data_IF_316434692220
#
_entry.id   IF_316434692220
#
_cell.length_a   1.000
_cell.length_b   1.000
_cell.length_c   1.000
_cell.angle_alpha   90.00
_cell.angle_beta   90.00
_cell.angle_gamma   90.00
#
_symmetry.space_group_name_H-M   'P 1'
#
loop_
_entity.id
_entity.type
_entity.pdbx_description
1 polymer ?
#
# COMPACT_ATOMS: atom_id res chain seq x y z
N UNK A 1 -24.25 -8.15 28.71
CA UNK A 1 -24.57 -7.59 27.10
C UNK A 1 -23.14 -6.70 26.87
N UNK A 2 -22.67 -7.10 25.24
CA UNK A 2 -21.38 -5.76 25.20
C UNK A 2 -22.47 -5.23 24.35
N UNK A 3 -22.04 -3.84 24.15
CA UNK A 3 -22.80 -3.06 23.32
C UNK A 3 -22.08 -3.47 21.88
N UNK A 4 -23.45 -3.23 20.72
CA UNK A 4 -22.97 -3.31 19.73
C UNK A 4 -21.94 -1.99 19.48
N UNK A 5 -21.40 -0.85 20.03
CA UNK A 5 -20.84 -0.29 19.16
C UNK A 5 -19.21 -0.53 19.79
N UNK A 6 -19.02 -0.97 20.99
CA UNK A 6 -17.93 -1.42 21.58
C UNK A 6 -17.16 -3.17 20.62
N UNK A 7 -18.12 -3.73 20.39
CA UNK A 7 -17.66 -4.87 19.20
C UNK A 7 -16.82 -4.25 17.62
N UNK A 8 -17.72 -3.41 17.40
CA UNK A 8 -17.47 -2.78 16.06
C UNK A 8 -15.91 -1.87 15.92
N UNK A 9 -15.89 -0.78 17.06
CA UNK A 9 -14.68 -0.70 17.63
C UNK A 9 -13.68 -1.52 17.85
N UNK A 10 -14.36 -2.69 19.11
CA UNK A 10 -12.84 -3.70 19.00
C UNK A 10 -12.39 -4.44 17.35
N UNK A 11 -13.47 -4.44 16.60
CA UNK A 11 -13.23 -5.14 15.72
C UNK A 11 -12.23 -4.50 14.00
N UNK A 12 -12.41 -2.62 14.54
CA UNK A 12 -11.95 -1.78 13.57
C UNK A 12 -10.38 -2.03 14.30
N UNK A 13 -10.12 -2.20 15.66
CA UNK A 13 -9.09 -1.61 16.04
C UNK A 13 -8.06 -2.82 16.32
N UNK A 14 -8.72 -3.86 16.06
CA UNK A 14 -7.87 -5.29 15.70
C UNK A 14 -7.31 -5.09 14.03
N UNK A 15 -7.93 -4.75 13.00
CA UNK A 15 -7.67 -4.19 11.83
C UNK A 15 -6.87 -3.39 11.76
N UNK A 16 -7.19 -2.12 12.49
CA UNK A 16 -6.19 -1.13 12.16
C UNK A 16 -4.49 -1.28 12.52
N UNK A 17 -4.60 -2.23 13.99
CA UNK A 17 -3.50 -2.73 14.63
C UNK A 17 -2.87 -3.83 13.93
N UNK A 18 -3.82 -4.77 12.97
CA UNK A 18 -3.06 -5.87 11.83
C UNK A 18 -2.22 -4.89 10.82
N UNK A 19 -2.38 -4.17 10.66
CA UNK A 19 -1.55 -3.25 9.61
C UNK A 19 0.09 -3.42 9.69
N UNK A 20 0.39 -2.64 10.82
CA UNK A 20 1.73 -2.47 11.47
C UNK A 20 2.38 -3.98 11.60
N UNK A 21 1.91 -5.02 12.28
CA UNK A 21 2.65 -6.22 12.16
C UNK A 21 2.67 -6.64 11.40
N UNK A 22 2.16 -6.65 10.19
CA UNK A 22 2.08 -7.32 8.59
C UNK A 22 3.58 -6.13 7.73
N UNK A 23 3.38 -4.89 8.00
CA UNK A 23 4.28 -4.09 7.89
C UNK A 23 5.76 -4.85 7.98
N UNK A 24 5.86 -4.91 9.75
CA UNK A 24 7.32 -5.09 10.17
C UNK A 24 6.86 -7.07 9.65
N UNK A 25 6.78 -7.75 9.39
CA UNK A 25 6.83 -9.01 9.43
C UNK A 25 7.48 -9.05 7.57
N UNK A 26 6.74 -8.09 6.65
CA UNK A 26 6.92 -7.84 5.49
C UNK A 26 8.55 -7.17 5.33
N UNK A 27 8.64 -6.02 5.74
CA UNK A 27 9.57 -5.26 6.28
C UNK A 27 11.05 -6.19 6.34
N UNK A 28 10.91 -7.05 7.42
CA UNK A 28 12.14 -8.42 7.91
C UNK A 28 12.07 -9.22 7.16
N UNK A 29 10.93 -9.80 5.88
CA UNK A 29 11.52 -10.63 5.08
C UNK A 29 12.28 -9.92 3.91
N UNK A 30 11.97 -9.08 3.36
CA UNK A 30 12.38 -8.32 2.11
C UNK A 30 13.56 -7.75 2.44
N UNK A 31 13.72 -7.40 3.65
CA UNK A 31 15.54 -6.81 4.38
C UNK A 31 16.64 -8.10 4.54
N UNK A 32 15.88 -9.42 4.55
CA UNK A 32 16.68 -10.49 4.64
C UNK A 32 16.90 -10.87 3.31
N UNK A 33 15.78 -11.29 2.61
CA UNK A 33 15.82 -11.44 0.81
C UNK A 33 17.09 -10.47 0.46
N UNK A 34 17.02 -9.41 0.29
CA UNK A 34 17.81 -8.69 0.32
C UNK A 34 19.23 -8.63 0.25
N UNK A 35 19.54 -8.62 1.36
CA UNK A 35 20.58 -8.94 2.40
C UNK A 35 21.53 -10.41 1.99
N UNK A 36 20.24 -11.28 1.14
CA UNK A 36 20.98 -12.50 1.28
C UNK A 36 21.84 -12.60 -0.47
N UNK A 37 20.58 -11.72 -1.04
CA UNK A 37 21.12 -11.42 -2.48
C UNK A 37 21.88 -10.46 -3.04
N UNK A 38 22.00 -9.46 -2.12
CA UNK A 38 23.10 -8.24 -2.73
C UNK A 38 24.33 -8.75 -1.54
N UNK A 39 25.16 -9.01 -2.36
CA UNK A 39 26.69 -9.46 -1.75
C UNK A 39 27.56 -8.35 -2.43
N UNK A 40 27.49 -7.07 -1.72
CA UNK A 40 28.06 -5.49 -2.56
C UNK A 40 27.97 -4.37 -1.55
N UNK A 41 28.00 -3.25 -2.47
CA UNK A 41 28.30 -1.86 -1.35
C UNK A 41 27.07 -1.50 -0.44
N UNK A 42 27.06 -0.98 0.20
CA UNK A 42 25.71 -0.74 1.00
C UNK A 42 24.66 0.23 0.13
N UNK A 43 25.02 1.16 -0.86
CA UNK A 43 24.37 2.16 -1.72
C UNK A 43 23.70 1.11 -2.15
N UNK A 44 23.81 0.10 -2.90
CA UNK A 44 23.07 -1.07 -4.18
C UNK A 44 21.87 -1.85 -3.64
N UNK A 45 22.28 -2.43 -2.09
CA UNK A 45 21.69 -2.92 -0.97
C UNK A 45 20.23 -1.99 -1.10
N UNK A 46 20.58 -0.61 -0.26
CA UNK A 46 19.48 0.12 -0.11
C UNK A 46 18.99 0.20 -1.23
N UNK A 47 18.96 0.82 -2.54
CA UNK A 47 18.44 0.94 -3.86
C UNK A 47 17.30 0.10 -4.10
N UNK A 48 17.77 -1.65 -3.65
CA UNK A 48 17.02 -2.61 -4.50
C UNK A 48 15.89 -2.49 -2.73
N UNK A 49 16.40 -2.66 -1.93
CA UNK A 49 15.19 -2.16 -0.79
C UNK A 49 14.35 -1.27 -1.19
N UNK A 50 14.52 0.17 -1.23
CA UNK A 50 13.98 0.76 -2.16
C UNK A 50 12.89 0.05 -3.10
N UNK A 51 13.42 -0.12 -4.17
CA UNK A 51 12.43 -0.65 -5.50
C UNK A 51 11.58 -2.24 -4.77
N UNK A 52 11.89 -2.90 -3.78
CA UNK A 52 11.49 -4.12 -3.22
C UNK A 52 9.76 -3.42 -2.60
N UNK A 53 10.33 -2.42 -1.61
CA UNK A 53 8.88 -1.69 -0.94
C UNK A 53 8.23 -0.80 -1.94
N UNK A 54 8.40 -0.26 -3.24
CA UNK A 54 7.75 0.78 -3.90
C UNK A 54 7.23 -0.74 -5.18
N UNK A 55 7.64 -2.02 -5.13
CA UNK A 55 6.69 -2.71 -5.47
C UNK A 55 5.44 -3.58 -4.51
N UNK A 56 5.91 -3.36 -3.61
CA UNK A 56 4.29 -3.91 -2.69
C UNK A 56 4.02 -2.76 -2.60
N UNK A 57 4.00 -1.26 -2.13
CA UNK A 57 3.18 0.04 -2.86
C UNK A 57 2.01 -0.63 -4.16
N UNK A 58 2.87 -0.76 -5.57
CA UNK A 58 2.28 -1.02 -6.39
C UNK A 58 1.10 -2.23 -6.18
N UNK A 59 1.51 -3.67 -6.03
CA UNK A 59 0.88 -4.55 -5.23
C UNK A 59 -0.42 -4.05 -4.57
N UNK A 60 0.03 -3.91 -3.74
CA UNK A 60 -0.91 -3.04 -2.65
C UNK A 60 -2.49 -2.00 -3.20
N UNK A 61 -2.08 -1.45 -3.64
CA UNK A 61 -2.34 -0.11 -4.71
C UNK A 61 -3.58 -0.81 -5.54
N UNK A 62 -2.74 -2.02 -6.75
CA UNK A 62 -4.09 -2.82 -7.80
C UNK A 62 -4.36 -3.35 -6.85
N UNK A 63 -4.64 -4.17 -5.60
CA UNK A 63 -5.04 -4.72 -4.97
C UNK A 63 -6.12 -3.74 -4.38
N UNK A 64 -5.87 -2.65 -4.04
CA UNK A 64 -7.18 -1.47 -3.89
C UNK A 64 -8.35 -1.28 -4.67
N UNK A 65 -7.34 -1.14 -5.91
CA UNK A 65 -7.78 -0.34 -7.45
C UNK A 65 -9.22 -1.63 -7.53
N UNK A 66 -8.72 -2.99 -7.36
CA UNK A 66 -9.70 -3.76 -7.53
C UNK A 66 -10.86 -3.96 -6.93
N UNK A 67 -10.79 -3.76 -5.48
CA UNK A 67 -12.02 -3.34 -4.61
C UNK A 67 -13.03 -2.33 -4.74
N UNK A 68 -12.35 -1.62 -5.30
CA UNK A 68 -13.26 0.29 -5.44
C UNK A 68 -13.99 -0.24 -7.23
N UNK A 69 -13.12 -1.12 -7.84
CA UNK A 69 -13.70 -1.47 -9.00
C UNK A 69 -15.06 -2.45 -8.85
N UNK A 70 -15.22 -3.12 -8.01
CA UNK A 70 -16.09 -3.47 -7.20
C UNK A 70 -17.03 -2.86 -6.67
N UNK A 71 -16.51 -2.32 -5.84
CA UNK A 71 -17.78 -1.29 -5.29
C UNK A 71 -18.20 -0.46 -6.40
N UNK A 72 -17.55 0.34 -7.19
CA UNK A 72 -18.10 0.70 -8.48
C UNK A 72 -19.43 -0.36 -9.31
N UNK A 73 -19.23 -1.05 -9.78
CA UNK A 73 -19.75 -2.34 -10.26
C UNK A 73 -20.92 -2.26 -9.55
N UNK A 74 -20.89 -3.32 -8.15
CA UNK A 74 -21.72 -3.46 -7.40
C UNK A 74 -23.10 -2.06 -7.32
N UNK A 75 -22.71 -1.18 -7.03
CA UNK A 75 -23.13 0.25 -7.51
C UNK A 75 -24.42 0.37 -8.76
N UNK A 76 -23.72 0.15 -9.41
CA UNK A 76 -24.56 0.41 -10.95
C UNK A 76 -25.31 -0.78 -11.14
N UNK A 77 -25.39 -1.57 -10.22
CA UNK A 77 -26.28 -2.86 -10.42
C UNK A 77 -27.58 -2.89 -9.42
N UNK A 78 -27.73 -1.76 -7.98
CA UNK A 78 -28.46 -1.27 -7.54
C UNK A 78 -29.57 -0.58 -8.01
N UNK A 79 -30.94 -0.54 -8.49
CA UNK A 79 -31.98 0.60 -9.29
C UNK A 79 -32.09 1.90 -8.33
N UNK A 80 -31.63 2.71 -9.18
CA UNK A 80 -31.73 4.16 -8.62
C UNK A 80 -32.93 4.60 -7.58
N UNK A 81 -32.85 4.70 -6.51
CA UNK A 81 -34.09 4.78 -5.70
C UNK A 81 -33.06 5.94 -4.59
N UNK A 82 -33.41 6.68 -4.92
CA UNK A 82 -32.89 8.41 -3.74
C UNK A 82 -32.10 8.02 -2.70
N UNK A 83 -31.01 7.13 -2.37
CA UNK A 83 -30.63 6.63 -1.35
C UNK A 83 -29.06 7.65 -1.46
N UNK A 84 -29.54 8.81 -0.09
CA UNK A 84 -28.32 9.26 0.00
C UNK A 84 -27.41 8.80 0.87
N UNK A 85 -27.06 7.42 0.72
CA UNK A 85 -25.87 6.63 1.17
C UNK A 85 -24.84 6.84 0.24
N UNK A 86 -23.54 6.88 1.12
CA UNK A 86 -22.26 7.46 0.79
C UNK A 86 -21.46 6.71 -0.22
N UNK A 87 -22.48 5.81 -0.75
CA UNK A 87 -22.49 4.58 -2.13
C UNK A 87 -22.51 5.81 -3.72
N UNK A 88 -22.40 7.39 -3.49
CA UNK A 88 -22.54 7.50 -4.71
C UNK A 88 -20.86 7.12 -5.58
N UNK A 89 -21.59 7.30 -7.05
CA UNK A 89 -20.15 6.61 -7.96
C UNK A 89 -18.72 7.45 -7.69
N UNK A 90 -18.71 9.03 -7.07
CA UNK A 90 -17.90 9.79 -6.98
C UNK A 90 -16.53 8.76 -5.88
N UNK A 91 -16.90 8.15 -4.69
CA UNK A 91 -16.28 7.72 -3.78
C UNK A 91 -15.66 6.59 -4.51
N UNK A 92 -15.90 5.25 -4.86
CA UNK A 92 -14.92 4.48 -5.74
C UNK A 92 -14.09 5.26 -6.80
N UNK A 93 -14.74 6.09 -7.68
CA UNK A 93 -13.35 6.66 -8.91
C UNK A 93 -12.60 7.71 -8.23
N UNK A 94 -12.79 8.62 -6.90
CA UNK A 94 -11.95 9.48 -6.44
C UNK A 94 -10.83 8.14 -5.76
N UNK A 95 -11.19 7.03 -5.05
CA UNK A 95 -10.59 6.05 -4.65
C UNK A 95 -9.36 5.68 -5.81
N UNK A 96 -9.78 5.27 -7.12
CA UNK A 96 -9.29 4.48 -7.84
C UNK A 96 -8.33 6.14 -8.86
N UNK A 97 -8.70 6.78 -8.87
CA UNK A 97 -7.76 7.60 -8.87
C UNK A 97 -6.76 8.66 -7.97
N UNK A 98 -7.07 8.28 -6.30
CA UNK A 98 -5.96 8.07 -5.93
C UNK A 98 -4.79 6.92 -5.58
N UNK A 99 -5.61 5.45 -6.01
CA UNK A 99 -4.62 4.49 -5.49
C UNK A 99 -3.42 3.97 -7.01
N UNK A 100 -4.26 5.04 -8.27
CA UNK A 100 -3.22 5.66 -9.37
C UNK A 100 -2.25 5.90 -9.05
N UNK A 101 -1.73 6.82 -8.33
CA UNK A 101 -0.80 7.52 -7.72
C UNK A 101 0.21 6.89 -6.81
N UNK A 102 -0.72 5.93 -6.50
CA UNK A 102 0.78 4.90 -5.71
C UNK A 102 1.94 4.46 -7.18
N UNK A 103 1.30 4.36 -8.43
CA UNK A 103 2.27 4.00 -9.28
C UNK A 103 3.40 5.13 -9.88
N UNK A 104 3.31 5.74 -9.06
CA UNK A 104 4.03 7.39 -9.40
C UNK A 104 4.95 7.45 -8.31
N UNK A 105 4.72 6.99 -6.55
CA UNK A 105 5.66 7.41 -5.59
C UNK A 105 7.02 6.99 -5.92
N UNK A 106 7.32 6.39 -6.81
CA UNK A 106 8.59 6.32 -7.49
C UNK A 106 9.35 7.70 -7.99
N UNK A 107 8.61 8.35 -8.79
CA UNK A 107 9.29 9.59 -9.41
C UNK A 107 9.45 10.43 -9.01
N UNK A 108 8.47 11.26 -8.00
CA UNK A 108 8.72 12.38 -7.38
C UNK A 108 8.28 12.52 -6.02
N UNK A 109 9.37 13.21 -4.92
CA UNK A 109 9.04 13.24 -3.38
C UNK A 109 7.37 13.70 -3.30
N UNK A 110 6.70 14.90 -4.17
CA UNK A 110 5.40 15.51 -4.07
C UNK A 110 4.52 14.41 -4.40
N UNK A 111 4.67 13.59 -5.03
CA UNK A 111 3.48 12.28 -5.56
C UNK A 111 3.47 10.99 -4.11
N UNK A 112 4.44 11.26 -3.22
CA UNK A 112 4.25 10.51 -2.15
C UNK A 112 4.20 11.34 -0.81
N UNK A 113 4.15 12.43 -0.50
CA UNK A 113 3.64 12.88 -0.10
C UNK A 113 1.72 13.21 0.06
N UNK A 114 1.38 13.99 -1.38
CA UNK A 114 -0.01 13.53 -1.81
C UNK A 114 -0.67 12.38 -1.92
N UNK A 115 0.25 11.06 -1.99
CA UNK A 115 -0.34 9.72 -1.53
C UNK A 115 -0.66 9.57 -0.04
N UNK A 116 0.52 10.01 0.60
CA UNK A 116 0.07 9.87 2.07
C UNK A 116 -1.11 10.34 3.00
N UNK A 117 -1.23 11.71 2.25
CA UNK A 117 -2.24 12.81 3.08
C UNK A 117 -3.91 12.18 2.32
N UNK A 118 -3.84 11.76 0.71
CA UNK A 118 -5.25 10.89 0.04
C UNK A 118 -5.21 9.56 0.67
N UNK A 119 -4.44 8.95 1.00
CA UNK A 119 -4.91 7.82 1.54
C UNK A 119 -5.41 7.74 3.12
N UNK A 120 -4.78 8.67 4.04
CA UNK A 120 -5.09 9.05 5.39
C UNK A 120 -6.26 9.25 5.19
N UNK A 121 -7.03 10.42 4.29
CA UNK A 121 -8.20 10.72 3.88
C UNK A 121 -9.24 9.72 3.65
N UNK A 122 -8.64 8.81 3.14
CA UNK A 122 -9.29 7.79 2.11
C UNK A 122 -9.81 6.24 3.88
N UNK A 123 -8.47 6.34 4.66
CA UNK A 123 -9.06 5.81 5.86
C UNK A 123 -10.36 6.14 6.66
N UNK A 124 -10.33 7.56 6.64
CA UNK A 124 -11.39 8.45 7.62
C UNK A 124 -12.53 8.36 6.91
N UNK A 125 -12.56 8.63 5.94
CA UNK A 125 -13.92 8.20 4.97
C UNK A 125 -14.53 6.24 4.88
N UNK A 126 -13.40 5.39 4.80
CA UNK A 126 -13.56 4.31 4.73
C UNK A 126 -13.87 3.65 6.02
N UNK A 127 -14.00 4.35 7.20
CA UNK A 127 -14.28 4.07 8.90
C UNK A 127 -15.60 4.74 9.09
N UNK A 128 -15.88 5.42 8.46
CA UNK A 128 -17.26 6.36 8.80
C UNK A 128 -18.29 5.65 7.79
N UNK A 129 -17.86 4.88 6.51
CA UNK A 129 -18.89 3.99 5.76
C UNK A 129 -18.82 3.02 6.52
N UNK A 130 -17.75 2.24 6.92
CA UNK A 130 -17.93 0.99 7.57
C UNK A 130 -18.94 1.03 8.67
N UNK A 131 -18.79 1.81 9.36
CA UNK A 131 -20.08 2.11 10.91
C UNK A 131 -21.49 2.59 10.33
N UNK A 132 -21.46 3.07 9.41
CA UNK A 132 -23.23 3.16 8.51
C UNK A 132 -23.64 1.85 8.34
N UNK A 133 -22.61 0.90 7.34
CA UNK A 133 -23.06 0.07 7.22
C UNK A 133 -23.09 -1.06 8.72
N UNK A 134 -22.50 -0.93 9.45
CA UNK A 134 -22.74 -1.86 10.48
C UNK A 134 -24.06 -1.22 11.41
N UNK A 135 -24.44 -0.07 11.55
CA UNK A 135 -25.66 0.33 12.01
C UNK A 135 -26.97 -0.31 10.95
N UNK A 136 -27.17 0.04 9.90
CA UNK A 136 -28.03 -0.63 9.07
C UNK A 136 -27.96 -2.39 9.10
N UNK A 137 -27.15 -2.28 9.34
CA UNK A 137 -26.87 -4.59 9.28
C UNK A 137 -27.60 -4.54 10.77
N UNK A 138 -27.03 -3.81 11.61
CA UNK A 138 -28.00 -4.14 13.37
C UNK A 138 -29.05 -3.72 13.64
N UNK A 139 -29.80 -2.48 12.74
CA UNK A 139 -30.99 -2.56 12.62
C UNK A 139 -31.87 -3.43 11.45
N UNK A 140 -31.44 -3.65 10.74
CA UNK A 140 -32.14 -4.86 9.53
C UNK A 140 -32.59 -6.25 10.23
N UNK A 141 -31.19 -6.47 10.86
CA UNK A 141 -31.16 -7.85 12.36
C UNK A 141 -32.36 -7.37 13.44
N UNK A 142 -31.98 -6.32 14.07
CA UNK A 142 -33.12 -6.28 15.37
C UNK A 142 -34.59 -5.69 14.95
N UNK A 143 -35.02 -5.61 13.63
CA UNK A 143 -35.76 -4.44 13.75
C UNK A 143 -36.72 -4.55 12.07
N UNK A 144 -35.82 -5.65 11.75
CA UNK A 144 -36.69 -5.85 10.16
C UNK A 144 -36.63 -4.84 9.46
N UNK A 145 -37.94 -5.00 8.47
CA UNK A 145 -38.37 -3.83 7.44
C UNK A 145 -38.97 -2.64 8.37
N UNK A 146 -38.81 -2.48 9.14
CA UNK A 146 -38.84 -0.93 9.93
C UNK A 146 -37.51 -0.47 10.33
N UNK A 147 -36.53 -0.76 9.67
CA UNK A 147 -35.00 0.46 9.42
C UNK A 147 -35.48 1.08 8.01
N UNK A 148 -35.66 2.08 8.23
CA UNK A 148 -36.62 3.00 6.84
C UNK A 148 -35.84 2.79 5.94
N UNK A 149 -37.39 3.74 4.66
CA UNK A 149 -36.74 3.21 3.66
C UNK A 149 -35.83 3.04 2.86
N UNK A 150 -34.76 4.12 3.27
CA UNK A 150 -32.80 3.94 2.36
C UNK A 150 -32.28 2.91 3.15
N UNK A 151 -32.88 2.06 3.62
CA UNK A 151 -32.48 0.63 3.77
C UNK A 151 -33.05 -0.59 3.18
N UNK A 152 -34.75 -0.75 2.83
CA UNK A 152 -34.99 -1.01 1.55
C UNK A 152 -34.93 -1.67 0.35
N UNK A 153 -33.44 -0.89 -0.22
CA UNK A 153 -32.97 -1.37 -1.23
C UNK A 153 -31.95 -2.16 -1.28
N UNK A 154 -31.10 -2.83 -0.57
CA UNK A 154 -30.38 -3.79 -0.61
C UNK A 154 -30.92 -5.02 0.64
N UNK A 155 -30.78 -5.99 0.00
CA UNK A 155 -30.74 -7.50 0.91
C UNK A 155 -29.44 -7.24 2.03
N UNK A 156 -29.65 -7.95 3.23
CA UNK A 156 -28.51 -8.29 4.22
C UNK A 156 -27.26 -9.10 3.76
N UNK A 157 -27.86 -9.69 2.94
CA UNK A 157 -26.63 -10.71 2.52
C UNK A 157 -25.59 -9.32 1.78
N UNK A 158 -25.77 -8.45 0.25
CA UNK A 158 -25.03 -7.34 -0.32
C UNK A 158 -24.67 -6.51 1.06
N UNK A 159 -25.44 -5.99 1.83
CA UNK A 159 -24.71 -5.57 2.97
C UNK A 159 -23.58 -5.97 3.84
N UNK A 160 -23.58 -7.10 4.03
CA UNK A 160 -22.50 -8.19 5.06
C UNK A 160 -21.19 -8.17 3.57
N UNK A 161 -21.49 -8.44 2.61
CA UNK A 161 -20.72 -8.31 1.18
C UNK A 161 -20.14 -7.08 0.96
N UNK A 162 -20.60 -6.01 1.32
CA UNK A 162 -20.36 -4.77 1.28
C UNK A 162 -19.16 -4.37 2.61
N UNK A 163 -19.96 -4.79 3.66
CA UNK A 163 -19.13 -4.42 5.15
C UNK A 163 -17.76 -5.47 5.09
N UNK A 164 -17.81 -6.53 4.57
CA UNK A 164 -16.42 -7.70 4.62
C UNK A 164 -15.45 -6.56 3.44
N UNK A 165 -15.95 -6.57 1.79
CA UNK A 165 -15.05 -5.35 1.34
C UNK A 165 -14.19 -4.18 1.94
N UNK A 166 -15.33 -3.72 2.74
CA UNK A 166 -14.84 -2.37 3.22
C UNK A 166 -13.72 -2.70 4.53
N UNK A 167 -13.94 -3.73 5.11
CA UNK A 167 -13.11 -4.33 6.10
C UNK A 167 -11.87 -4.71 5.52
N UNK A 168 -11.89 -5.28 4.44
CA UNK A 168 -10.07 -5.37 3.45
C UNK A 168 -9.91 -4.14 2.95
N UNK A 169 -10.53 -3.68 2.86
CA UNK A 169 -10.14 -1.96 2.25
C UNK A 169 -9.58 -1.12 3.24
N UNK A 170 -9.81 -1.52 4.41
CA UNK A 170 -9.59 -0.79 5.96
C UNK A 170 -8.31 -1.17 6.62
N UNK A 171 -7.76 -2.56 6.01
CA UNK A 171 -6.92 -3.79 6.74
C UNK A 171 -5.77 -2.89 5.61
N UNK A 172 -6.25 -2.98 4.09
CA UNK A 172 -5.18 -2.38 3.33
C UNK A 172 -4.52 -1.40 3.07
N UNK A 173 -5.42 -0.40 3.09
CA UNK A 173 -5.01 0.97 3.03
C UNK A 173 -3.90 1.92 3.76
N UNK A 174 -3.88 1.49 5.56
CA UNK A 174 -3.18 1.47 6.44
C UNK A 174 -1.57 0.87 6.37
N UNK A 175 -1.65 -0.32 5.66
CA UNK A 175 -0.41 -0.64 5.23
C UNK A 175 0.29 -0.09 4.28
N UNK A 176 -0.39 0.24 2.94
CA UNK A 176 0.18 0.85 1.95
C UNK A 176 0.50 2.15 3.04
N UNK A 177 -0.65 2.94 3.63
CA UNK A 177 -0.10 4.09 4.30
C UNK A 177 1.35 3.71 4.94
N UNK A 178 1.63 3.04 5.64
CA UNK A 178 3.06 2.78 6.38
C UNK A 178 4.00 2.47 5.37
N UNK A 179 3.97 2.00 4.56
CA UNK A 179 4.73 1.42 3.06
C UNK A 179 5.46 2.71 2.69
N UNK A 180 4.64 3.50 2.44
CA UNK A 180 4.94 4.99 1.65
C UNK A 180 5.36 6.33 2.50
N UNK A 181 5.29 5.52 4.10
CA UNK A 181 5.89 6.54 5.03
C UNK A 181 7.25 6.24 4.97
N UNK A 182 7.21 4.61 5.06
CA UNK A 182 8.95 4.23 5.20
C UNK A 182 9.70 4.70 4.08
N UNK A 183 8.98 4.51 2.64
CA UNK A 183 10.03 5.27 1.56
C UNK A 183 9.54 7.01 1.68
N UNK A 184 9.22 7.88 2.17
CA UNK A 184 9.18 8.74 2.57
C UNK A 184 10.14 9.27 3.17
N UNK A 185 10.44 8.50 4.34
CA UNK A 185 11.53 8.78 5.53
C UNK A 185 12.92 8.05 4.57
N UNK A 186 13.08 7.31 4.22
CA UNK A 186 14.03 6.38 3.62
C UNK A 186 15.06 7.07 2.49
N UNK A 187 13.88 7.67 1.26
CA UNK A 187 13.86 8.45 0.11
C UNK A 187 14.59 9.69 0.62
N UNK A 188 13.49 10.59 1.29
CA UNK A 188 13.42 11.73 1.58
C UNK A 188 12.37 12.75 1.16
N UNK A 189 11.37 13.58 1.78
CA UNK A 189 10.01 14.23 1.82
C UNK A 189 9.98 15.16 0.84
N UNK A 190 11.08 15.80 0.36
CA UNK A 190 10.97 17.06 -0.58
C UNK A 190 11.96 17.16 -1.51
N UNK A 191 13.25 16.28 -0.86
CA UNK A 191 14.53 16.35 -1.77
C UNK A 191 14.62 14.78 -2.16
N UNK A 192 14.80 14.22 -3.16
CA UNK A 192 15.36 12.85 -3.20
C UNK A 192 16.81 12.74 -3.17
N UNK A 193 17.29 11.85 -1.73
CA UNK A 193 18.79 12.01 -1.71
C UNK A 193 19.48 10.82 -2.84
N UNK A 194 18.40 10.35 -3.64
CA UNK A 194 18.72 9.26 -5.00
C UNK A 194 17.63 9.79 -6.23
N UNK A 195 18.64 10.02 -7.43
CA UNK A 195 17.99 10.11 -8.69
C UNK A 195 16.90 9.33 -8.98
N UNK A 196 16.24 10.30 -9.73
CA UNK A 196 14.72 8.94 -10.18
C UNK A 196 15.17 7.92 -10.90
N UNK A 197 16.51 8.30 -11.88
CA UNK A 197 16.74 7.44 -12.89
C UNK A 197 17.10 5.95 -11.75
N UNK A 198 17.98 6.09 -10.74
CA UNK A 198 18.24 5.36 -9.96
C UNK A 198 17.24 4.22 -9.01
N UNK A 199 16.07 5.09 -8.57
CA UNK A 199 15.18 4.42 -8.26
C UNK A 199 13.82 3.50 -9.01
N UNK A 200 14.40 3.90 -10.34
CA UNK A 200 13.48 3.44 -11.75
C UNK A 200 13.63 1.66 -11.91
N UNK A 201 12.14 1.58 -11.82
CA UNK A 201 12.39 -0.06 -11.98
C UNK A 201 12.69 -0.57 -13.06
N UNK A 202 12.86 0.09 -14.17
CA UNK A 202 13.28 0.09 -15.53
C UNK A 202 14.52 -0.71 -15.81
N UNK A 203 15.54 -0.04 -14.69
CA UNK A 203 17.35 -0.13 -15.00
C UNK A 203 16.94 -1.30 -13.69
N UNK A 204 18.37 -2.16 -14.10
CA UNK A 204 18.88 -3.20 -13.50
C UNK A 204 19.83 -2.28 -12.40
N UNK A 205 19.54 -2.90 -11.13
CA UNK A 205 20.10 -2.18 -9.61
C UNK A 205 21.35 -2.46 -9.66
N UNK A 206 21.72 -3.44 -10.35
CA UNK A 206 23.44 -3.91 -11.19
C UNK A 206 24.04 -3.21 -12.17
N UNK A 207 24.54 -2.56 -12.18
CA UNK A 207 25.58 -1.91 -13.83
C UNK A 207 26.47 -3.35 -13.85
N UNK A 208 26.08 -3.86 -15.34
CA UNK A 208 26.98 -4.94 -15.76
C UNK A 208 28.75 -4.87 -15.92
N UNK A 209 28.83 -2.99 -15.89
CA UNK A 209 30.16 -2.76 -16.67
C UNK A 209 30.80 -2.39 -15.19
N UNK A 210 29.81 -1.83 -14.30
CA UNK A 210 30.97 -1.69 -12.46
C UNK A 210 30.99 -3.34 -12.43
N UNK A 211 30.23 -4.27 -11.77
CA UNK A 211 30.76 -5.52 -11.98
C UNK A 211 31.52 -5.57 -12.56
N UNK A 212 32.11 -6.13 -13.53
CA UNK A 212 33.21 -6.49 -14.41
C UNK A 212 34.08 -5.88 -13.69
N UNK A 213 34.11 -3.96 -13.87
CA UNK A 213 35.52 -3.42 -13.89
C UNK A 213 35.79 -3.55 -12.56
N UNK A 214 34.86 -3.98 -11.02
CA UNK A 214 35.27 -4.59 -10.06
C UNK A 214 36.17 -5.68 -9.87
N UNK A 215 35.67 -6.96 -10.94
CA UNK A 215 35.88 -7.90 -10.86
C UNK A 215 37.71 -7.91 -12.09
N UNK A 216 37.42 -7.56 -12.85
CA UNK A 216 38.78 -7.25 -13.42
C UNK A 216 39.49 -6.24 -13.58
N UNK A 217 39.40 -4.96 -12.38
CA UNK A 217 40.45 -4.07 -11.97
C UNK A 217 41.19 -5.00 -10.75
N UNK A 218 40.84 -5.97 -9.80
CA UNK A 218 42.04 -7.22 -9.10
C UNK A 218 42.39 -7.94 -9.83
N UNK A 219 42.38 -8.20 -11.18
CA UNK A 219 43.43 -9.16 -12.06
C UNK A 219 44.40 -8.13 -13.07
N UNK A 220 44.82 -6.98 -12.70
CA UNK A 220 45.75 -5.55 -13.36
C UNK A 220 46.68 -5.44 -11.91
N UNK A 221 46.79 -5.71 -10.96
CA UNK A 221 47.77 -5.57 -10.19
C UNK A 221 48.54 -6.82 -9.63
N UNK A 222 49.11 -7.35 -10.31
CA UNK A 222 50.53 -8.29 -10.00
C UNK A 222 51.61 -7.45 -10.44
N UNK A 223 52.19 -6.96 -8.68
CA UNK A 223 53.31 -5.84 -8.88
C UNK A 223 54.69 -7.36 -9.46
N UNK A 224 55.25 -6.39 -10.23
CA UNK A 224 56.56 -7.75 -11.10
C UNK A 224 57.53 -7.80 -9.55
N UNK A 225 57.32 -8.78 -8.71
CA UNK A 225 58.55 -8.99 -8.26
C UNK A 225 59.44 -10.33 -8.47
N UNK A 226 60.50 -10.13 -9.46
CA UNK A 226 61.35 -11.08 -9.85
C UNK A 226 62.87 -10.08 -9.88
N UNK A 227 63.67 -9.88 -9.10
CA UNK A 227 65.00 -9.74 -9.50
C UNK A 227 65.43 -8.35 -9.94
N UNK A 228 66.10 -7.73 -8.90
CA UNK A 228 67.30 -6.64 -8.70
C UNK A 228 67.67 -6.99 -7.57
N UNK A 229 69.16 -7.25 -7.26
CA UNK A 229 69.57 -7.40 -6.64
C UNK A 229 70.46 -8.57 -6.50
N UNK A 230 72.33 -8.59 -7.03
CA UNK A 230 73.07 -7.44 -7.03
C UNK A 230 74.28 -8.20 -6.71
N UNK A 231 75.44 -7.67 -7.94
CA UNK A 231 76.95 -8.02 -7.89
C UNK A 231 77.21 -9.13 -7.75
#
# INVERSE_FOLDING_TARGET
>A
MTDWYTQNIYLLAKILSSGPLVFALVYTIINMRVRQHFFGSGEVREVALFKAHTRVIRILSLGCIVLQTVLGISITKFPSTNSTYSFALIRPVLNVTVYSLGFMTSTHGAFRLAYILLLSHIVVTDTFAEVSIAMVINCLEREGMRCGDSALSLSLNELIFLKRRELVSLFLTPWILLETAYLCVAIGFCSNRYSSRLLSHSRPTFNIKTALLTHFSNDTIKPESRRYHSR
#
